data_IF_110032979290
#
_entry.id   IF_110032979290
#
_cell.length_a   1.000
_cell.length_b   1.000
_cell.length_c   1.000
_cell.angle_alpha   90.00
_cell.angle_beta   90.00
_cell.angle_gamma   90.00
#
_symmetry.space_group_name_H-M   'P 1'
#
loop_
_entity.id
_entity.type
_entity.pdbx_description
1 polymer ?
#
# COMPACT_ATOMS: atom_id res chain seq x y z
N UNK A 1 -2.22 15.61 -13.87
CA UNK A 1 -1.94 14.70 -12.49
C UNK A 1 -1.43 14.55 -11.60
N UNK A 2 -1.38 15.36 -10.52
CA UNK A 2 -0.36 15.42 -9.84
C UNK A 2 -0.25 14.22 -8.67
N UNK A 3 1.23 13.53 -8.90
CA UNK A 3 1.35 12.40 -8.30
C UNK A 3 1.41 12.92 -6.59
N UNK A 4 1.04 11.92 -5.86
CA UNK A 4 0.89 12.17 -4.47
C UNK A 4 2.33 12.19 -3.63
N UNK A 5 3.53 12.85 -4.18
CA UNK A 5 4.55 12.37 -3.48
C UNK A 5 5.00 12.26 -1.43
N UNK A 6 3.46 11.82 -0.80
CA UNK A 6 3.26 12.55 0.83
C UNK A 6 3.33 10.85 0.88
N UNK A 7 4.37 10.48 1.43
CA UNK A 7 4.31 9.05 2.26
C UNK A 7 3.61 9.26 3.78
N UNK A 8 1.92 8.86 4.03
CA UNK A 8 1.08 8.99 4.47
C UNK A 8 0.38 10.56 4.19
N UNK A 9 -0.52 10.49 3.49
CA UNK A 9 -2.00 11.56 2.97
C UNK A 9 -2.24 11.96 4.40
N UNK A 10 -2.04 12.66 5.29
CA UNK A 10 -3.58 12.79 6.44
C UNK A 10 -4.50 13.55 5.83
N UNK A 11 -4.81 12.97 4.78
CA UNK A 11 -6.24 14.12 4.03
C UNK A 11 -6.59 12.68 2.74
N UNK A 12 -7.74 12.81 2.29
CA UNK A 12 -8.81 12.09 1.58
C UNK A 12 -8.41 12.79 0.11
N UNK A 13 -8.13 13.82 0.02
CA UNK A 13 -7.87 14.47 -1.19
C UNK A 13 -8.95 14.08 -2.15
N UNK A 14 -9.37 13.79 -3.67
CA UNK A 14 -9.42 13.51 -4.41
C UNK A 14 -10.27 12.36 -4.47
N UNK A 15 -9.95 11.25 -3.72
CA UNK A 15 -9.78 10.33 -3.74
C UNK A 15 -11.84 9.86 -3.71
N UNK A 16 -12.14 8.96 -4.00
CA UNK A 16 -13.46 8.46 -3.59
C UNK A 16 -13.13 7.44 -2.24
N UNK A 17 -14.27 7.24 -0.95
CA UNK A 17 -14.06 7.06 0.40
C UNK A 17 -13.73 5.61 0.33
N UNK A 18 -13.74 4.68 -0.81
CA UNK A 18 -13.28 3.38 -1.34
C UNK A 18 -11.75 2.76 -1.67
N UNK A 19 -11.62 4.30 -2.09
CA UNK A 19 -9.84 4.34 -2.79
C UNK A 19 -9.10 4.73 -1.58
N UNK A 20 -9.58 5.52 -0.47
CA UNK A 20 -8.87 5.93 0.31
C UNK A 20 -8.70 4.73 1.57
N UNK A 21 -9.76 4.03 2.21
CA UNK A 21 -9.82 2.81 2.81
C UNK A 21 -8.73 2.06 2.09
N UNK A 22 -8.79 1.52 0.89
CA UNK A 22 -7.71 0.93 0.36
C UNK A 22 -6.33 1.00 0.25
N UNK A 23 -5.74 2.54 0.36
CA UNK A 23 -4.83 3.01 0.32
C UNK A 23 -4.49 2.98 1.54
N UNK A 24 -5.35 3.65 3.01
CA UNK A 24 -4.36 3.12 4.33
C UNK A 24 -4.54 1.92 4.84
N UNK A 25 -5.12 1.01 4.31
CA UNK A 25 -4.96 -0.48 4.49
C UNK A 25 -3.75 -1.04 3.86
N UNK A 26 -3.24 -0.25 2.83
CA UNK A 26 -2.21 -1.27 2.09
C UNK A 26 -0.93 0.18 2.77
N UNK A 27 -1.01 0.89 3.29
CA UNK A 27 -0.33 1.95 4.12
C UNK A 27 0.24 1.02 4.81
N UNK A 28 -1.01 0.56 6.46
CA UNK A 28 -0.74 0.17 7.28
C UNK A 28 -0.05 -1.15 7.57
N UNK A 29 -0.71 -2.26 6.53
CA UNK A 29 -0.16 -3.44 5.93
C UNK A 29 1.52 -3.16 5.45
N UNK A 30 2.29 -1.91 5.15
CA UNK A 30 3.92 -1.67 5.06
C UNK A 30 3.98 -1.47 5.94
N UNK A 31 4.03 -0.77 7.23
CA UNK A 31 4.67 0.00 8.01
C UNK A 31 4.38 -1.03 9.35
N UNK A 32 3.03 -1.54 9.85
CA UNK A 32 2.75 -1.95 10.94
C UNK A 32 2.43 -3.45 10.96
N UNK A 33 2.90 -4.31 12.16
CA UNK A 33 2.46 -5.62 12.09
C UNK A 33 1.55 -5.74 12.42
N UNK A 34 0.41 -5.36 13.08
CA UNK A 34 -1.21 -5.02 13.20
C UNK A 34 -1.60 -4.20 12.74
N UNK A 35 -2.64 -4.22 12.16
CA UNK A 35 -3.63 -3.66 11.01
C UNK A 35 -4.43 -2.78 12.66
N UNK A 36 -4.72 -1.56 12.47
CA UNK A 36 -5.93 -0.47 13.20
C UNK A 36 -6.76 -1.57 13.23
N UNK A 37 -7.75 -1.33 13.85
CA UNK A 37 -9.53 -2.18 14.21
C UNK A 37 -10.10 -0.89 13.16
N UNK A 38 -10.25 0.31 13.30
CA UNK A 38 -10.37 1.19 12.22
C UNK A 38 -10.60 1.30 11.28
N UNK A 39 -8.77 0.86 10.84
CA UNK A 39 -8.93 1.01 9.43
C UNK A 39 -8.97 -0.11 8.45
N UNK A 40 -9.53 -1.12 9.07
CA UNK A 40 -9.79 -2.82 8.65
C UNK A 40 -11.20 -2.45 8.63
N UNK A 41 -12.09 -1.73 9.44
CA UNK A 41 -13.61 -1.80 9.31
C UNK A 41 -13.75 -0.73 8.26
N UNK A 42 -13.21 0.30 7.64
CA UNK A 42 -13.17 0.72 6.69
C UNK A 42 -12.80 0.47 5.57
N UNK A 43 -12.18 -0.94 5.43
CA UNK A 43 -11.87 -1.44 4.67
C UNK A 43 -12.91 -2.24 4.60
N UNK A 44 -14.08 -2.79 5.64
CA UNK A 44 -15.26 -3.80 4.92
C UNK A 44 -16.03 -3.07 4.44
N UNK A 45 -16.08 -1.23 4.87
CA UNK A 45 -17.34 -0.53 4.71
C UNK A 45 -16.59 0.39 3.19
N UNK A 46 -15.76 -0.29 2.48
CA UNK A 46 -15.67 0.15 1.35
C UNK A 46 -16.43 -0.57 0.36
N UNK A 47 -16.92 -1.46 0.57
CA UNK A 47 -18.26 -2.04 -0.75
C UNK A 47 -16.96 -3.55 -1.51
N UNK A 48 -16.04 -3.53 -0.64
CA UNK A 48 -15.07 -5.60 -0.99
C UNK A 48 -15.74 -6.10 -0.19
N UNK A 49 -16.10 -7.18 -0.93
CA UNK A 49 -16.04 -8.91 -0.07
C UNK A 49 -14.83 -9.15 0.49
N UNK A 50 -15.30 -9.86 1.39
CA UNK A 50 -14.61 -11.15 2.31
C UNK A 50 -12.88 -11.16 1.24
N UNK A 51 -13.52 -11.84 0.10
CA UNK A 51 -12.42 -12.26 -0.92
C UNK A 51 -11.78 -11.50 -1.69
N UNK A 52 -12.74 -10.52 -2.12
CA UNK A 52 -11.58 -9.59 -2.48
C UNK A 52 -10.69 -8.76 -1.84
N UNK A 53 -10.77 -8.55 -0.36
CA UNK A 53 -10.29 -7.88 0.92
C UNK A 53 -9.09 -9.09 1.17
N UNK A 54 -8.89 -10.62 0.75
CA UNK A 54 -8.00 -11.14 0.97
C UNK A 54 -6.79 -11.39 -0.54
N UNK A 55 -7.98 -10.99 -1.46
CA UNK A 55 -7.18 -10.96 -2.82
C UNK A 55 -6.29 -9.70 -2.56
N UNK A 56 -6.59 -8.81 -2.10
CA UNK A 56 -5.75 -6.92 -1.83
C UNK A 56 -4.28 -7.42 -0.87
N UNK A 57 -4.93 -7.97 0.32
CA UNK A 57 -4.05 -8.51 1.29
C UNK A 57 -2.89 -9.01 0.72
N UNK A 58 -3.12 -10.30 -0.42
CA UNK A 58 -2.52 -10.78 -0.79
C UNK A 58 -1.51 -10.30 -1.59
N UNK A 59 -2.21 -9.10 -2.26
CA UNK A 59 -1.15 -8.00 -3.81
C UNK A 59 -0.57 -7.29 -3.12
N UNK A 60 -1.07 -6.78 -1.84
CA UNK A 60 -0.29 -5.31 -0.92
C UNK A 60 0.84 -6.60 -0.35
N UNK A 61 0.45 -7.91 0.38
CA UNK A 61 1.94 -8.49 1.23
C UNK A 61 2.80 -8.74 -0.37
N UNK A 62 2.51 -9.56 -1.39
CA UNK A 62 3.53 -9.70 -2.53
C UNK A 62 4.59 -8.80 -2.82
N UNK A 63 3.74 -7.36 -3.44
CA UNK A 63 4.49 -6.36 -3.31
C UNK A 63 6.18 -5.69 -2.38
N UNK A 64 5.35 -6.25 -1.00
CA UNK A 64 6.19 -5.75 0.18
C UNK A 64 7.32 -6.97 0.15
N UNK A 65 6.80 -7.95 -0.21
CA UNK A 65 7.82 -8.66 -0.09
C UNK A 65 8.49 -8.82 -1.28
N UNK A 66 8.33 -8.51 -2.41
CA UNK A 66 9.40 -8.50 -3.47
C UNK A 66 10.36 -7.26 -3.90
N UNK A 67 9.36 -6.19 -3.12
CA UNK A 67 10.66 -4.80 -2.83
C UNK A 67 11.84 -4.82 -1.77
N UNK A 68 11.44 -5.88 -0.18
CA UNK A 68 12.34 -5.94 0.39
C UNK A 68 13.27 -7.27 0.08
N UNK A 69 12.99 -8.12 -1.31
CA UNK A 69 13.68 -8.63 -1.69
C UNK A 69 14.87 -8.30 -2.70
N UNK A 70 14.27 -7.31 -3.70
CA UNK A 70 14.97 -6.35 -4.69
C UNK A 70 16.02 -5.35 -4.05
N UNK A 71 15.63 -4.73 -2.71
CA UNK A 71 16.72 -3.95 -2.07
C UNK A 71 17.51 -4.93 -1.27
N UNK A 72 17.32 -5.82 -0.64
CA UNK A 72 17.94 -6.82 -0.43
C UNK A 72 19.35 -7.32 -1.35
N UNK A 73 19.21 -7.68 -2.77
CA UNK A 73 20.02 -8.18 -3.73
C UNK A 73 20.77 -6.89 -4.69
N UNK A 74 20.80 -5.54 -3.78
CA UNK A 74 21.11 -4.65 -4.44
C UNK A 74 21.08 -4.41 -6.07
N UNK A 75 20.02 -4.43 -6.70
CA UNK A 75 19.08 -4.56 -7.79
C UNK A 75 19.20 -2.77 -8.21
N UNK A 76 19.39 -1.81 -7.45
CA UNK A 76 19.28 -0.72 -7.53
C UNK A 76 20.24 0.29 -8.21
N UNK A 77 21.50 0.07 -8.09
CA UNK A 77 22.46 1.39 -8.09
C UNK A 77 23.22 1.12 -9.31
N UNK A 78 22.72 -0.21 -10.30
CA UNK A 78 23.73 -0.54 -11.89
C UNK A 78 23.15 0.19 -12.67
N UNK A 79 22.46 1.45 -12.60
CA UNK A 79 21.84 2.40 -13.67
C UNK A 79 22.66 3.71 -13.79
N UNK A 80 23.37 3.88 -13.09
CA UNK A 80 24.24 5.34 -12.98
C UNK A 80 26.04 5.69 -13.02
N UNK A 81 26.18 4.10 -13.62
CA UNK A 81 27.62 4.02 -14.08
C UNK A 81 27.96 3.95 -15.74
N UNK A 82 27.69 5.19 -16.67
CA UNK A 82 28.09 5.43 -17.56
C UNK A 82 28.00 6.88 -17.97
N UNK A 83 28.99 7.40 -17.41
CA UNK A 83 29.83 8.92 -17.93
C UNK A 83 31.09 8.82 -18.25
#
# INVERSE_FOLDING_TARGET
MKVVETLRPSERGPLSPDQWAVLRYADAMTKDIAIDEEIFTELQNSGLNSREIVELTVAVAAYNGVSRFLVALDVGERNSESS
#
